data_IF_024272329732
#
_entry.id   IF_024272329732
#
_cell.length_a   1.000
_cell.length_b   1.000
_cell.length_c   1.000
_cell.angle_alpha   90.00
_cell.angle_beta   90.00
_cell.angle_gamma   90.00
#
_symmetry.space_group_name_H-M   'P 1'
#
loop_
_entity.id
_entity.type
_entity.pdbx_description
1 polymer ?
#
# COMPACT_ATOMS: atom_id res chain seq x y z
N UNK A 1 1.89 -11.99 -47.92
CA UNK A 1 2.38 -12.17 -46.29
C UNK A 1 3.13 -10.42 -45.77
N UNK A 2 2.03 -9.94 -44.61
CA UNK A 2 2.54 -8.82 -44.04
C UNK A 2 4.09 -9.73 -43.76
N UNK A 3 4.87 -9.10 -43.48
CA UNK A 3 6.56 -8.94 -42.97
C UNK A 3 6.14 -9.11 -41.40
N UNK A 4 6.58 -9.42 -40.09
CA UNK A 4 6.34 -9.99 -39.35
C UNK A 4 6.99 -8.27 -38.79
N UNK A 5 6.45 -7.45 -38.04
CA UNK A 5 6.91 -6.67 -37.67
C UNK A 5 8.27 -6.64 -35.80
N UNK A 6 8.85 -5.68 -35.71
CA UNK A 6 9.32 -6.24 -34.71
C UNK A 6 9.91 -4.70 -33.51
N UNK A 7 10.69 -5.02 -32.67
CA UNK A 7 10.83 -3.53 -31.87
C UNK A 7 12.29 -2.73 -32.70
N UNK A 8 12.90 -3.59 -33.10
CA UNK A 8 13.97 -3.08 -33.89
C UNK A 8 15.52 -3.48 -33.05
N UNK A 9 15.08 -4.07 -31.94
CA UNK A 9 16.20 -3.99 -31.22
C UNK A 9 16.96 -5.11 -31.19
N UNK A 10 15.98 -6.14 -32.08
CA UNK A 10 16.17 -7.52 -32.60
C UNK A 10 17.21 -7.76 -33.58
N UNK A 11 18.28 -8.53 -33.58
CA UNK A 11 19.21 -8.95 -34.45
C UNK A 11 18.63 -9.19 -35.68
N UNK A 12 17.37 -9.65 -36.36
CA UNK A 12 17.16 -9.57 -37.24
C UNK A 12 15.85 -8.77 -37.99
N UNK A 13 15.68 -7.85 -37.38
CA UNK A 13 14.64 -6.35 -37.49
C UNK A 13 15.70 -5.39 -38.31
N UNK A 14 14.77 -5.52 -39.54
CA UNK A 14 15.13 -4.21 -40.57
C UNK A 14 14.47 -2.71 -40.51
N UNK A 15 15.04 -1.65 -40.84
CA UNK A 15 14.48 -0.44 -40.01
C UNK A 15 12.62 -0.95 -41.04
N UNK A 16 12.52 -1.28 -42.20
CA UNK A 16 11.11 -1.43 -42.57
C UNK A 16 9.91 -2.34 -41.51
N UNK A 17 10.51 -2.88 -40.36
CA UNK A 17 9.92 -4.20 -40.29
C UNK A 17 9.52 -3.43 -38.64
N UNK A 18 10.74 -2.26 -38.42
CA UNK A 18 10.01 -1.43 -36.88
C UNK A 18 8.81 -1.21 -36.73
N UNK A 19 8.48 -1.13 -35.46
CA UNK A 19 7.01 -0.40 -35.37
C UNK A 19 7.37 1.26 -35.32
N UNK A 20 6.52 1.80 -35.72
CA UNK A 20 6.53 3.40 -35.32
C UNK A 20 7.56 4.38 -35.36
N UNK A 21 8.32 4.32 -36.74
CA UNK A 21 8.92 5.50 -37.44
C UNK A 21 8.12 6.52 -37.52
N UNK A 22 8.62 7.61 -36.94
CA UNK A 22 8.08 9.08 -37.94
C UNK A 22 7.76 9.18 -39.20
N UNK A 23 6.73 9.26 -39.99
CA UNK A 23 6.58 9.39 -41.42
C UNK A 23 6.60 10.77 -41.68
N UNK A 24 7.15 11.93 -40.68
CA UNK A 24 6.77 13.36 -41.23
C UNK A 24 8.17 13.63 -42.24
N UNK A 25 8.01 14.03 -43.31
CA UNK A 25 9.11 14.79 -44.27
C UNK A 25 9.68 15.84 -43.59
N UNK A 26 9.48 16.28 -42.81
CA UNK A 26 9.76 17.69 -41.79
C UNK A 26 11.52 17.25 -41.30
N UNK A 27 11.62 15.44 -40.95
CA UNK A 27 12.17 15.64 -40.20
C UNK A 27 13.53 15.22 -40.52
N UNK A 28 14.78 15.53 -40.28
CA UNK A 28 15.95 14.94 -40.92
C UNK A 28 16.52 13.47 -40.04
N UNK A 29 17.47 12.81 -40.76
CA UNK A 29 18.11 11.43 -40.31
C UNK A 29 18.43 11.87 -39.04
N UNK A 30 19.22 13.14 -38.91
CA UNK A 30 19.87 13.35 -37.43
C UNK A 30 18.95 12.96 -36.25
N UNK A 31 17.49 13.79 -36.25
CA UNK A 31 16.33 13.49 -35.72
C UNK A 31 15.81 12.19 -35.09
N UNK A 32 15.53 12.18 -36.62
CA UNK A 32 15.13 10.56 -36.62
C UNK A 32 16.11 9.21 -35.55
N UNK A 33 17.29 9.23 -35.71
CA UNK A 33 18.55 8.68 -34.74
C UNK A 33 18.30 9.14 -33.70
N UNK A 34 18.30 10.34 -33.58
CA UNK A 34 18.48 10.68 -31.92
C UNK A 34 17.00 10.21 -31.18
N UNK A 35 16.15 10.01 -32.41
CA UNK A 35 14.66 9.82 -31.71
C UNK A 35 14.73 8.52 -31.16
N UNK A 36 15.50 7.14 -32.36
CA UNK A 36 15.37 6.20 -31.97
C UNK A 36 16.12 5.64 -30.60
N UNK A 37 17.61 6.37 -30.87
CA UNK A 37 18.30 5.77 -29.72
C UNK A 37 17.81 6.67 -28.68
N UNK A 38 16.86 7.77 -28.23
CA UNK A 38 16.65 7.85 -26.99
C UNK A 38 15.17 8.17 -26.64
N UNK A 39 14.45 7.94 -27.30
CA UNK A 39 12.86 7.57 -27.13
C UNK A 39 12.03 6.40 -27.90
N UNK A 40 12.45 6.16 -28.60
CA UNK A 40 11.84 4.60 -29.27
C UNK A 40 13.06 3.57 -28.35
N UNK A 41 12.89 2.37 -28.71
CA UNK A 41 13.33 0.75 -28.77
C UNK A 41 14.55 0.53 -29.05
N UNK A 42 15.30 1.79 -29.74
CA UNK A 42 16.91 1.62 -29.87
C UNK A 42 17.54 1.93 -28.34
N UNK A 43 16.93 2.45 -27.53
CA UNK A 43 17.76 2.69 -26.19
C UNK A 43 17.34 1.60 -25.41
N UNK A 44 16.38 1.09 -25.71
CA UNK A 44 16.58 -0.61 -25.40
C UNK A 44 18.00 -1.51 -25.68
N UNK A 45 17.88 -1.59 -26.41
CA UNK A 45 19.12 -2.23 -27.18
C UNK A 45 20.36 -1.67 -26.73
N UNK A 46 20.64 -0.52 -26.20
CA UNK A 46 21.80 0.26 -25.58
C UNK A 46 21.99 -0.66 -24.86
N UNK A 47 20.94 -0.43 -23.39
CA UNK A 47 20.34 -0.94 -22.19
C UNK A 47 20.78 -2.70 -21.95
N UNK A 48 20.48 -3.21 -23.31
CA UNK A 48 20.68 -4.87 -23.33
C UNK A 48 22.32 -4.70 -22.78
N UNK A 49 22.34 -4.03 -24.35
CA UNK A 49 24.19 -4.51 -24.53
C UNK A 49 25.10 -3.83 -23.52
N UNK A 50 24.82 -2.83 -22.39
CA UNK A 50 24.70 -2.81 -20.79
C UNK A 50 24.86 -3.99 -20.18
N UNK A 51 23.86 -4.17 -20.35
CA UNK A 51 23.63 -5.41 -19.11
C UNK A 51 23.99 -6.92 -19.57
N UNK A 52 23.98 -6.91 -20.59
CA UNK A 52 24.63 -8.26 -21.25
C UNK A 52 26.41 -8.72 -20.93
N UNK A 53 27.28 -7.44 -20.48
CA UNK A 53 28.47 -7.13 -19.97
C UNK A 53 29.06 -6.95 -18.61
N UNK A 54 27.71 -6.43 -17.77
CA UNK A 54 27.90 -6.04 -16.51
C UNK A 54 27.30 -6.80 -15.24
N UNK A 55 28.27 -7.63 -15.41
CA UNK A 55 28.14 -9.15 -13.84
C UNK A 55 28.54 -8.78 -12.87
N UNK A 56 28.13 -7.95 -12.09
CA UNK A 56 28.10 -7.67 -10.48
C UNK A 56 28.93 -8.68 -9.69
N UNK A 57 27.68 -9.55 -9.79
CA UNK A 57 28.02 -10.72 -8.78
C UNK A 57 28.25 -12.01 -9.58
N UNK A 58 28.94 -12.88 -9.49
CA UNK A 58 29.20 -14.20 -10.35
C UNK A 58 28.82 -15.95 -9.65
N UNK A 59 28.11 -16.45 -10.10
CA UNK A 59 28.33 -17.40 -9.93
C UNK A 59 29.40 -18.32 -9.97
N UNK A 60 29.90 -19.15 -8.70
CA UNK A 60 30.61 -20.25 -8.53
C UNK A 60 30.00 -21.77 -8.70
N UNK A 61 30.94 -22.65 -9.05
CA UNK A 61 30.89 -23.95 -9.44
C UNK A 61 29.74 -24.28 -8.03
N UNK A 62 29.65 -24.32 -7.27
CA UNK A 62 28.40 -24.28 -5.72
C UNK A 62 27.77 -23.06 -5.91
N UNK A 63 27.81 -22.57 -5.91
CA UNK A 63 27.45 -20.85 -5.48
C UNK A 63 25.73 -20.26 -6.54
N UNK A 64 24.82 -20.23 -6.15
CA UNK A 64 23.72 -20.19 -6.52
C UNK A 64 23.49 -18.70 -6.56
N UNK A 65 24.12 -17.95 -6.29
CA UNK A 65 23.86 -16.27 -6.26
C UNK A 65 24.47 -15.44 -7.96
N UNK A 66 23.56 -14.39 -8.08
CA UNK A 66 23.75 -13.74 -9.68
C UNK A 66 23.41 -12.40 -9.53
N UNK A 67 23.96 -11.69 -9.71
CA UNK A 67 23.27 -9.94 -9.63
C UNK A 67 24.15 -9.27 -11.19
N UNK A 68 23.46 -8.94 -11.93
CA UNK A 68 23.76 -8.50 -13.38
C UNK A 68 23.07 -6.98 -13.68
N UNK A 69 23.22 -6.10 -14.22
CA UNK A 69 23.26 -4.65 -13.86
C UNK A 69 23.07 -4.23 -15.40
N UNK A 70 22.34 -3.26 -16.18
CA UNK A 70 22.97 -2.18 -16.86
C UNK A 70 23.86 -1.45 -16.24
N UNK A 71 24.76 -0.61 -16.99
CA UNK A 71 25.64 0.95 -16.59
C UNK A 71 24.60 1.26 -15.31
N UNK A 72 25.67 1.92 -14.24
CA UNK A 72 25.16 2.82 -13.44
C UNK A 72 24.28 1.81 -12.40
N UNK A 73 24.04 0.70 -12.72
CA UNK A 73 22.74 -0.19 -11.71
C UNK A 73 21.33 0.60 -11.98
N UNK A 74 20.93 1.38 -13.13
CA UNK A 74 19.88 1.33 -13.92
C UNK A 74 18.83 0.63 -13.84
N UNK A 75 19.20 -0.59 -14.26
CA UNK A 75 18.29 -2.22 -14.51
C UNK A 75 19.16 -2.86 -13.48
N UNK A 76 18.61 -3.87 -12.40
CA UNK A 76 19.60 -5.09 -12.16
C UNK A 76 18.54 -6.17 -12.11
N UNK A 77 18.93 -7.38 -12.38
CA UNK A 77 18.61 -8.53 -12.14
C UNK A 77 19.36 -9.52 -11.43
N UNK A 78 18.65 -10.28 -10.23
CA UNK A 78 19.47 -11.14 -9.28
C UNK A 78 18.66 -12.07 -9.24
N UNK A 79 19.59 -13.47 -8.70
CA UNK A 79 19.11 -14.32 -8.69
C UNK A 79 19.21 -15.48 -7.31
N UNK A 80 18.77 -15.82 -5.98
CA UNK A 80 19.22 -16.39 -4.94
C UNK A 80 19.38 -15.12 -4.12
N UNK A 81 18.65 -13.95 -3.77
CA UNK A 81 19.37 -13.32 -3.04
C UNK A 81 18.52 -12.65 -1.47
N UNK A 82 19.73 -12.71 -0.98
CA UNK A 82 19.13 -12.52 0.95
C UNK A 82 19.00 -10.90 0.60
N UNK A 83 17.83 -10.88 1.65
CA UNK A 83 17.16 -9.30 1.70
C UNK A 83 16.92 -9.21 3.49
N UNK A 84 18.15 -8.18 3.94
CA UNK A 84 17.04 -7.93 5.76
C UNK A 84 17.05 -6.74 5.56
N UNK A 85 15.54 -6.49 5.52
CA UNK A 85 14.49 -5.27 5.54
C UNK A 85 14.51 -4.68 7.09
N UNK A 86 15.18 -5.58 8.04
CA UNK A 86 15.36 -4.29 9.36
C UNK A 86 15.73 -3.11 9.59
N UNK A 87 16.31 -2.33 8.47
CA UNK A 87 16.68 -1.00 8.12
C UNK A 87 15.76 -0.19 8.32
N UNK A 88 14.73 -0.80 7.35
CA UNK A 88 13.51 -0.53 6.56
C UNK A 88 12.91 0.53 7.88
N UNK A 89 13.27 -0.34 9.21
CA UNK A 89 12.54 0.31 10.13
C UNK A 89 12.38 1.81 10.96
N UNK A 90 12.26 2.78 9.77
CA UNK A 90 12.48 4.03 10.70
C UNK A 90 11.18 4.36 11.01
N UNK A 91 10.55 5.36 12.13
CA UNK A 91 9.27 5.55 12.49
C UNK A 91 9.18 7.03 12.13
N UNK A 92 10.44 7.49 12.22
CA UNK A 92 10.36 8.69 12.07
C UNK A 92 11.35 9.44 10.40
N UNK A 93 11.26 8.32 9.25
CA UNK A 93 11.67 8.77 8.04
C UNK A 93 10.28 9.43 7.35
N UNK A 94 10.65 10.41 6.44
CA UNK A 94 9.46 11.23 5.69
C UNK A 94 10.04 11.03 4.64
N UNK A 95 10.94 10.72 3.84
CA UNK A 95 11.25 11.36 2.49
C UNK A 95 11.01 9.17 2.01
N UNK A 96 10.14 9.25 0.78
CA UNK A 96 9.93 8.42 0.04
C UNK A 96 11.20 7.71 -0.37
N UNK A 97 12.13 8.64 -0.98
CA UNK A 97 12.96 8.26 -1.66
C UNK A 97 14.41 8.27 -1.05
N UNK A 98 14.28 7.76 0.03
CA UNK A 98 15.46 7.48 1.32
C UNK A 98 16.40 6.58 0.88
N UNK A 99 17.52 6.71 0.41
CA UNK A 99 18.58 6.53 -0.09
C UNK A 99 19.49 5.55 0.91
N UNK A 100 19.98 4.27 0.63
CA UNK A 100 20.84 3.78 1.29
C UNK A 100 20.38 3.11 2.45
N UNK A 101 19.28 2.24 2.30
CA UNK A 101 18.64 1.50 2.91
C UNK A 101 19.02 0.58 3.79
N UNK A 102 19.94 -0.15 3.20
CA UNK A 102 20.68 -1.84 3.39
C UNK A 102 22.01 -1.37 3.62
N UNK A 103 22.87 -1.57 4.75
CA UNK A 103 24.00 -1.73 5.63
C UNK A 103 24.12 -3.10 4.75
N UNK A 104 26.27 -2.92 5.15
CA UNK A 104 26.95 -4.47 4.93
C UNK A 104 26.05 -5.18 5.09
N UNK A 105 26.08 -6.43 4.98
CA UNK A 105 25.28 -7.96 4.92
C UNK A 105 24.22 -7.86 4.62
N UNK A 106 23.10 -6.81 4.96
CA UNK A 106 21.54 -6.21 4.75
C UNK A 106 21.47 -6.98 3.16
N UNK A 107 21.71 -7.03 2.09
CA UNK A 107 21.34 -7.31 1.04
C UNK A 107 22.85 -8.01 0.43
N UNK A 108 22.60 -9.34 0.18
CA UNK A 108 23.66 -10.38 -0.76
C UNK A 108 23.35 -11.43 -1.03
N UNK A 109 24.48 -12.19 -1.52
CA UNK A 109 24.23 -13.61 -1.67
C UNK A 109 25.94 -14.32 -2.38
N UNK A 110 24.85 -15.46 -2.51
CA UNK A 110 26.34 -16.75 -2.24
C UNK A 110 26.95 -16.24 -3.75
N UNK A 111 28.24 -15.59 -3.95
CA UNK A 111 28.53 -15.20 -5.32
C UNK A 111 29.61 -14.44 -4.99
N UNK A 112 30.63 -14.70 -6.45
CA UNK A 112 32.05 -13.90 -6.27
C UNK A 112 31.24 -12.44 -6.69
N UNK A 113 31.76 -11.07 -5.83
CA UNK A 113 31.22 -10.08 -6.22
C UNK A 113 32.84 -8.63 -6.74
N UNK A 114 32.56 -8.54 -7.44
CA UNK A 114 33.89 -7.92 -8.29
C UNK A 114 33.46 -6.07 -7.17
N UNK A 115 33.74 -6.01 -6.02
CA UNK A 115 33.68 -5.31 -5.31
C UNK A 115 34.02 -3.51 -6.51
N UNK A 116 34.97 -3.84 -6.85
CA UNK A 116 35.30 -2.48 -7.53
C UNK A 116 34.63 -2.13 -8.88
N UNK A 117 34.13 -2.83 -9.47
CA UNK A 117 33.55 -2.79 -10.64
C UNK A 117 31.85 -2.74 -9.91
N UNK A 118 31.77 -2.84 -8.95
CA UNK A 118 30.49 -2.55 -8.44
C UNK A 118 30.36 -0.59 -7.83
N UNK A 119 31.72 -0.76 -7.65
CA UNK A 119 31.50 0.78 -6.87
C UNK A 119 32.02 2.04 -8.11
N UNK A 120 32.34 1.33 -9.31
CA UNK A 120 32.33 2.23 -10.47
C UNK A 120 31.06 2.33 -11.18
N UNK A 121 29.94 2.21 -10.93
CA UNK A 121 28.33 2.25 -11.08
C UNK A 121 27.62 3.40 -10.34
N UNK A 122 28.78 4.10 -9.26
CA UNK A 122 27.94 5.37 -8.37
C UNK A 122 27.84 6.45 -9.18
N UNK A 123 28.55 6.76 -10.34
CA UNK A 123 27.84 8.60 -10.91
C UNK A 123 26.95 8.82 -11.18
N UNK A 124 25.68 7.95 -10.83
CA UNK A 124 24.22 8.26 -11.43
C UNK A 124 23.27 7.80 -10.00
N UNK A 125 23.72 8.12 -9.13
CA UNK A 125 23.43 7.51 -7.96
C UNK A 125 22.00 8.73 -7.51
N UNK A 126 20.92 8.43 -7.63
CA UNK A 126 19.85 9.09 -7.35
C UNK A 126 18.73 8.10 -7.01
N UNK A 127 17.84 8.46 -6.41
CA UNK A 127 16.76 7.64 -5.96
C UNK A 127 15.40 6.98 -6.90
N UNK A 128 15.74 8.11 -7.87
CA UNK A 128 14.53 7.23 -9.61
C UNK A 128 15.17 7.08 -10.57
N UNK A 129 16.93 7.32 -11.04
CA UNK A 129 17.60 6.96 -12.26
C UNK A 129 18.62 6.14 -11.40
N UNK A 130 18.52 5.07 -10.38
CA UNK A 130 19.20 4.39 -10.40
C UNK A 130 19.23 3.63 -8.99
N UNK A 131 19.63 2.12 -9.14
CA UNK A 131 18.99 1.36 -7.93
C UNK A 131 20.83 1.51 -6.95
N UNK A 132 21.92 2.55 -6.89
CA UNK A 132 22.97 2.19 -7.12
C UNK A 132 22.68 2.24 -5.42
N UNK A 133 22.07 3.28 -4.95
CA UNK A 133 21.83 3.77 -3.19
C UNK A 133 21.47 2.47 -2.23
N UNK A 134 21.11 1.24 -3.46
CA UNK A 134 20.66 0.35 -2.64
C UNK A 134 21.88 -0.80 -2.75
N UNK A 135 22.36 -0.99 -3.38
CA UNK A 135 23.59 -1.83 -4.00
C UNK A 135 24.63 -1.84 -3.30
N UNK A 136 25.39 -0.68 -3.24
CA UNK A 136 26.49 0.00 -2.72
C UNK A 136 27.01 -1.09 -2.36
N UNK A 137 26.27 -1.02 -1.18
CA UNK A 137 26.93 -1.97 0.27
C UNK A 137 26.58 -3.70 -0.21
N UNK A 138 26.31 -3.68 -1.22
CA UNK A 138 26.12 -5.56 -2.10
C UNK A 138 27.07 -6.55 -1.32
N UNK A 139 26.74 -7.73 -0.34
CA UNK A 139 27.77 -8.71 0.12
C UNK A 139 27.93 -10.06 -0.62
N UNK A 140 28.87 -10.70 -0.77
CA UNK A 140 29.09 -11.87 -1.12
C UNK A 140 29.21 -12.43 0.30
N UNK A 141 28.19 -13.35 0.41
CA UNK A 141 27.56 -13.75 2.08
C UNK A 141 26.98 -15.31 1.77
N UNK A 142 27.31 -16.39 2.39
CA UNK A 142 26.27 -17.49 2.85
C UNK A 142 25.27 -16.96 3.33
N UNK A 143 23.74 -17.70 2.96
CA UNK A 143 23.01 -17.22 3.82
C UNK A 143 22.19 -18.98 3.76
N UNK A 144 21.14 -19.18 4.53
CA UNK A 144 20.52 -20.42 4.84
C UNK A 144 18.84 -20.17 4.94
N UNK A 145 18.17 -21.03 3.72
CA UNK A 145 16.96 -20.34 3.83
C UNK A 145 15.74 -20.86 4.99
N UNK A 146 16.05 -21.25 5.34
CA UNK A 146 15.28 -22.29 7.10
C UNK A 146 15.30 -20.80 8.36
N UNK A 147 16.38 -19.57 8.10
CA UNK A 147 16.77 -18.58 9.11
C UNK A 147 15.93 -17.02 8.42
N UNK A 148 15.12 -17.75 7.02
CA UNK A 148 14.54 -16.28 6.31
C UNK A 148 12.90 -16.44 7.34
N UNK A 149 12.57 -15.20 7.33
CA UNK A 149 10.97 -14.86 7.84
C UNK A 149 10.06 -15.35 6.75
N UNK A 150 10.65 -15.02 5.55
CA UNK A 150 9.59 -15.11 4.27
C UNK A 150 10.64 -15.67 3.11
N UNK A 151 10.50 -16.78 2.51
CA UNK A 151 10.79 -17.38 1.36
C UNK A 151 10.16 -16.93 0.15
N UNK A 152 10.74 -16.31 -0.87
CA UNK A 152 9.81 -16.18 -2.34
C UNK A 152 10.68 -17.26 -3.08
N UNK A 153 10.39 -17.80 -4.12
CA UNK A 153 10.46 -18.55 -4.94
C UNK A 153 9.97 -18.41 -6.28
N UNK A 154 9.18 -17.44 -6.58
CA UNK A 154 8.53 -16.91 -7.76
C UNK A 154 9.25 -15.45 -8.39
N UNK A 155 9.05 -14.70 -9.49
CA UNK A 155 9.76 -13.09 -9.63
C UNK A 155 9.13 -12.32 -9.08
N UNK A 156 9.91 -11.91 -8.27
CA UNK A 156 10.05 -10.24 -7.76
C UNK A 156 10.23 -9.23 -8.57
N UNK A 157 9.50 -7.71 -8.89
CA UNK A 157 10.24 -6.87 -9.33
C UNK A 157 9.86 -5.65 -8.30
N UNK A 158 10.81 -5.28 -7.97
CA UNK A 158 10.96 -3.74 -6.87
C UNK A 158 11.16 -3.19 -7.93
N UNK A 159 10.01 -1.99 -7.39
CA UNK A 159 10.07 -0.50 -8.14
C UNK A 159 9.90 0.64 -7.44
N UNK A 160 10.62 1.86 -7.78
CA UNK A 160 10.28 2.77 -7.11
C UNK A 160 9.27 3.66 -8.00
N UNK A 161 7.93 3.77 -7.72
CA UNK A 161 7.58 4.86 -8.25
C UNK A 161 7.45 6.52 -7.75
N UNK A 162 7.29 7.17 -8.86
CA UNK A 162 7.62 8.38 -8.82
C UNK A 162 5.99 9.28 -8.19
N UNK A 163 5.65 10.58 -8.36
CA UNK A 163 4.68 11.06 -7.84
C UNK A 163 3.37 10.90 -8.60
N UNK A 164 2.55 9.95 -7.86
CA UNK A 164 1.15 9.69 -8.25
C UNK A 164 0.08 10.70 -8.30
N UNK A 165 0.77 12.20 -8.20
CA UNK A 165 -0.38 13.20 -8.20
C UNK A 165 -0.93 13.51 -9.50
N UNK A 166 -0.19 13.35 -10.89
CA UNK A 166 -1.02 12.87 -12.03
C UNK A 166 -0.88 11.79 -12.79
N UNK A 167 -1.83 11.52 -13.69
CA UNK A 167 -1.91 10.16 -14.47
C UNK A 167 -0.23 10.38 -15.60
N UNK A 168 0.39 11.59 -15.63
CA UNK A 168 1.91 11.19 -16.53
C UNK A 168 2.35 10.47 -16.10
N UNK A 169 2.95 11.03 -14.57
CA UNK A 169 4.04 10.02 -13.80
C UNK A 169 3.41 8.84 -13.62
N UNK A 170 2.34 8.74 -13.47
CA UNK A 170 1.78 6.92 -12.85
C UNK A 170 2.00 6.08 -14.52
N UNK A 171 1.89 6.81 -15.97
CA UNK A 171 1.75 6.54 -16.60
C UNK A 171 3.76 6.15 -16.96
N UNK A 172 4.56 6.87 -16.99
CA UNK A 172 5.64 7.06 -16.85
C UNK A 172 6.29 5.14 -15.86
N UNK A 173 5.38 5.10 -15.07
CA UNK A 173 5.90 3.96 -14.16
C UNK A 173 5.47 2.68 -14.56
N UNK A 174 4.33 2.59 -15.64
CA UNK A 174 4.06 1.28 -15.68
C UNK A 174 4.86 1.41 -17.01
N UNK A 175 4.96 2.48 -17.92
CA UNK A 175 6.09 1.94 -19.25
C UNK A 175 7.46 1.62 -18.88
N UNK A 176 7.86 2.57 -17.82
CA UNK A 176 9.27 1.95 -18.00
C UNK A 176 9.20 0.40 -17.35
N UNK A 177 8.45 0.01 -16.28
CA UNK A 177 7.93 -1.33 -16.16
C UNK A 177 7.73 -2.21 -17.44
N UNK A 178 7.16 -1.92 -18.05
CA UNK A 178 7.00 -2.41 -19.28
C UNK A 178 8.69 -2.86 -20.10
N UNK A 179 9.13 -1.75 -20.18
CA UNK A 179 10.74 -1.58 -21.24
C UNK A 179 11.37 -2.48 -20.50
N UNK A 180 11.81 -2.14 -18.80
CA UNK A 180 12.17 -3.80 -18.57
C UNK A 180 12.22 -4.97 -18.69
N UNK A 181 10.99 -5.06 -19.12
CA UNK A 181 10.76 -6.61 -19.93
C UNK A 181 11.38 -7.18 -21.00
N UNK A 182 11.63 -5.71 -21.65
CA UNK A 182 12.30 -6.23 -23.00
C UNK A 182 13.54 -6.11 -23.23
N UNK A 183 14.27 -5.75 -21.78
CA UNK A 183 15.90 -5.09 -21.36
C UNK A 183 16.57 -7.02 -21.57
N UNK A 184 15.89 -7.79 -20.43
CA UNK A 184 16.00 -8.72 -19.84
C UNK A 184 15.29 -10.11 -20.39
N UNK A 185 14.74 -9.83 -21.09
CA UNK A 185 13.68 -10.52 -22.37
C UNK A 185 12.97 -11.35 -21.54
N UNK A 186 12.25 -11.20 -20.44
CA UNK A 186 11.39 -11.07 -19.67
C UNK A 186 9.83 -11.50 -19.90
N UNK A 187 8.70 -11.58 -19.02
CA UNK A 187 7.59 -11.41 -19.42
C UNK A 187 6.82 -11.34 -17.72
N UNK A 188 5.60 -10.83 -18.10
CA UNK A 188 4.64 -10.98 -16.55
C UNK A 188 4.29 -12.05 -17.20
N UNK A 189 3.75 -13.08 -15.78
CA UNK A 189 2.81 -14.50 -15.50
C UNK A 189 2.30 -13.62 -14.26
N UNK A 190 1.40 -14.80 -14.32
CA UNK A 190 0.45 -14.70 -13.10
C UNK A 190 0.96 -14.99 -11.28
N UNK A 191 2.40 -15.57 -11.66
CA UNK A 191 3.26 -15.67 -10.47
C UNK A 191 4.28 -14.21 -9.93
N UNK A 192 4.03 -13.51 -10.96
CA UNK A 192 4.96 -12.29 -10.52
C UNK A 192 4.57 -11.55 -9.55
N UNK A 193 5.46 -10.77 -8.76
CA UNK A 193 4.91 -10.27 -7.59
C UNK A 193 5.65 -8.76 -8.06
N UNK A 194 4.97 -7.76 -7.71
CA UNK A 194 5.31 -6.46 -7.60
C UNK A 194 5.36 -5.80 -6.46
N UNK A 195 6.53 -5.44 -5.72
CA UNK A 195 7.25 -4.64 -4.47
C UNK A 195 7.38 -2.93 -4.55
N UNK A 196 6.34 -2.54 -4.73
CA UNK A 196 6.37 -1.30 -4.09
C UNK A 196 7.41 -0.80 -3.13
N UNK A 197 8.26 -0.22 -3.56
CA UNK A 197 9.55 0.21 -3.16
C UNK A 197 9.48 2.25 -2.22
N UNK A 198 8.78 1.76 -0.90
CA UNK A 198 8.35 3.16 -0.94
C UNK A 198 8.67 2.69 0.98
N UNK A 199 9.69 4.22 0.85
CA UNK A 199 10.39 4.11 2.33
C UNK A 199 9.15 4.70 3.72
N UNK A 200 8.50 5.61 2.93
CA UNK A 200 7.42 6.77 4.08
C UNK A 200 6.99 5.09 4.51
N UNK A 201 6.52 5.82 6.20
CA UNK A 201 4.88 4.92 6.69
C UNK A 201 3.68 5.67 6.12
N UNK A 202 3.05 4.77 5.27
CA UNK A 202 1.89 5.35 4.60
C UNK A 202 1.24 5.62 6.06
N UNK A 203 0.48 6.72 6.54
CA UNK A 203 -0.32 7.15 7.40
C UNK A 203 -1.01 6.26 7.44
N UNK A 204 -1.49 5.66 9.20
CA UNK A 204 -2.73 4.59 9.07
C UNK A 204 -4.07 5.57 9.01
N UNK A 205 -5.11 4.45 8.86
CA UNK A 205 -6.42 5.14 8.84
C UNK A 205 -6.66 4.83 10.15
N UNK A 206 -7.29 5.88 10.91
CA UNK A 206 -7.14 6.32 11.94
C UNK A 206 -9.09 5.94 12.41
N UNK A 207 -9.13 4.78 13.25
CA UNK A 207 -10.48 4.19 13.82
C UNK A 207 -10.64 4.46 14.54
N UNK A 208 -11.98 4.74 15.45
CA UNK A 208 -12.31 4.76 16.80
C UNK A 208 -13.25 4.24 17.35
N UNK A 209 -13.24 3.56 17.69
CA UNK A 209 -14.69 3.00 18.87
C UNK A 209 -15.14 3.74 19.95
N UNK A 210 -15.89 3.88 20.08
CA UNK A 210 -16.95 4.96 20.94
C UNK A 210 -17.61 3.81 21.38
N UNK A 211 -17.45 3.07 22.68
CA UNK A 211 -17.40 2.34 24.01
C UNK A 211 -18.01 3.07 24.81
N UNK A 212 -19.31 2.27 25.61
CA UNK A 212 -20.35 2.77 26.67
C UNK A 212 -19.40 3.35 28.22
N UNK A 213 -19.66 4.36 28.44
CA UNK A 213 -19.04 4.24 29.45
C UNK A 213 -19.74 3.50 31.21
N UNK A 214 -19.36 3.54 32.10
CA UNK A 214 -19.30 2.94 33.27
C UNK A 214 -19.45 3.62 34.58
N UNK A 215 -20.57 4.09 34.32
CA UNK A 215 -21.56 5.10 35.41
C UNK A 215 -21.32 3.88 36.94
N UNK A 216 -20.77 4.56 37.84
CA UNK A 216 -20.83 4.14 39.18
C UNK A 216 -22.22 3.91 39.31
N UNK A 217 -22.96 3.14 39.95
CA UNK A 217 -24.07 2.56 40.22
C UNK A 217 -25.45 2.63 39.47
N UNK A 218 -25.26 2.21 38.15
CA UNK A 218 -26.15 2.16 37.12
C UNK A 218 -26.12 1.04 36.05
N UNK A 219 -27.24 0.54 36.18
CA UNK A 219 -27.65 -0.93 35.05
C UNK A 219 -27.06 -0.22 33.59
N UNK A 220 -26.09 -0.87 32.94
CA UNK A 220 -25.34 -0.65 31.33
C UNK A 220 -26.15 -1.22 30.37
N UNK A 221 -27.08 -0.42 29.43
CA UNK A 221 -27.13 -1.02 28.47
C UNK A 221 -26.38 -0.65 27.35
N UNK A 222 -26.81 -1.19 26.16
CA UNK A 222 -26.11 -1.19 24.76
C UNK A 222 -24.61 -1.40 25.01
N UNK A 223 -24.37 -2.30 25.52
CA UNK A 223 -22.61 -2.38 25.66
C UNK A 223 -22.45 -3.97 24.54
N UNK A 224 -21.13 -3.31 23.98
CA UNK A 224 -20.46 -4.64 23.45
C UNK A 224 -20.10 -5.36 24.07
N UNK A 225 -19.94 -6.99 24.56
CA UNK A 225 -20.06 -7.42 25.47
C UNK A 225 -18.90 -8.23 24.99
N UNK A 226 -18.23 -8.54 23.93
CA UNK A 226 -17.27 -8.80 23.34
C UNK A 226 -16.47 -8.16 22.34
N UNK A 227 -16.26 -6.84 23.19
CA UNK A 227 -15.30 -5.60 22.52
C UNK A 227 -13.82 -6.81 21.99
N UNK A 228 -13.20 -6.74 22.90
CA UNK A 228 -12.28 -7.60 22.82
C UNK A 228 -11.65 -8.60 21.96
N UNK A 229 -12.83 -9.72 21.49
CA UNK A 229 -12.92 -9.93 20.03
C UNK A 229 -12.99 -9.29 18.92
N UNK A 230 -13.77 -7.96 18.64
CA UNK A 230 -13.84 -7.31 17.93
C UNK A 230 -12.32 -6.10 17.67
N UNK A 231 -11.85 -6.06 18.90
CA UNK A 231 -10.38 -5.42 18.57
C UNK A 231 -9.35 -5.96 18.32
N UNK A 232 -9.37 -7.84 18.32
CA UNK A 232 -8.26 -8.34 17.76
C UNK A 232 -8.38 -8.55 16.50
N UNK A 233 -9.68 -8.10 15.71
CA UNK A 233 -9.87 -8.11 14.36
C UNK A 233 -8.84 -7.00 13.80
N UNK A 234 -8.22 -6.22 14.16
CA UNK A 234 -7.53 -4.92 13.63
C UNK A 234 -6.30 -5.86 13.55
N UNK A 235 -5.83 -7.09 14.08
CA UNK A 235 -4.50 -7.39 14.28
C UNK A 235 -4.47 -8.28 12.28
N UNK A 236 -5.47 -8.30 11.59
CA UNK A 236 -5.46 -8.44 10.23
C UNK A 236 -5.00 -7.15 9.55
N UNK A 237 -5.46 -5.85 9.80
CA UNK A 237 -5.01 -4.73 9.32
C UNK A 237 -3.97 -3.80 9.68
N UNK A 238 -2.96 -4.24 9.22
CA UNK A 238 -1.65 -3.36 10.08
C UNK A 238 -1.60 -2.09 9.56
N UNK A 239 -2.50 -1.20 8.55
CA UNK A 239 -2.34 -0.01 8.06
C UNK A 239 -4.00 0.70 8.94
N UNK A 240 -4.44 -0.35 9.70
CA UNK A 240 -5.78 0.74 10.86
C UNK A 240 -5.07 0.90 12.27
N UNK A 241 -5.44 2.05 12.61
CA UNK A 241 -4.84 1.97 14.00
C UNK A 241 -6.44 2.67 14.91
N UNK A 242 -6.59 1.62 15.79
CA UNK A 242 -7.53 1.55 16.42
C UNK A 242 -7.78 2.76 18.01
N UNK A 243 -8.36 3.67 17.95
CA UNK A 243 -8.08 4.18 19.23
C UNK A 243 -9.72 4.12 19.64
N UNK A 244 -9.97 3.27 21.44
CA UNK A 244 -11.23 2.89 21.83
C UNK A 244 -11.11 4.59 22.70
N UNK A 245 -12.55 4.50 22.81
CA UNK A 245 -12.75 5.83 23.63
C UNK A 245 -13.99 5.80 24.16
N UNK A 246 -14.44 6.55 25.46
CA UNK A 246 -15.51 6.88 26.30
C UNK A 246 -15.50 8.47 25.99
N UNK A 247 -17.17 8.52 26.16
CA UNK A 247 -16.86 9.92 25.52
C UNK A 247 -17.98 10.51 26.46
N UNK A 248 -17.16 10.72 28.51
CA UNK A 248 -18.00 10.89 29.01
C UNK A 248 -16.93 12.56 29.56
N UNK A 249 -17.81 13.65 29.78
CA UNK A 249 -17.62 14.56 30.15
C UNK A 249 -16.57 15.34 31.58
N UNK A 250 -16.28 13.81 32.23
CA UNK A 250 -15.30 13.76 33.37
C UNK A 250 -14.50 13.28 33.82
N UNK A 251 -14.53 12.70 31.99
CA UNK A 251 -12.89 12.11 31.70
C UNK A 251 -12.17 12.26 30.12
N UNK A 252 -13.02 13.17 29.49
CA UNK A 252 -12.49 13.74 28.51
C UNK A 252 -13.41 15.26 28.52
N UNK A 253 -12.74 16.04 28.34
CA UNK A 253 -13.43 17.61 27.58
C UNK A 253 -14.04 17.07 26.09
N UNK A 254 -15.35 18.31 26.08
CA UNK A 254 -16.09 18.19 25.08
C UNK A 254 -14.57 18.66 23.63
N UNK A 255 -14.01 19.58 23.71
CA UNK A 255 -13.46 19.99 23.02
C UNK A 255 -11.91 18.92 22.25
N UNK A 256 -11.68 17.52 23.28
CA UNK A 256 -10.94 16.78 23.34
C UNK A 256 -12.02 15.55 22.41
N UNK A 257 -13.05 15.52 22.67
CA UNK A 257 -13.99 14.58 22.12
C UNK A 257 -14.37 14.86 20.48
N UNK A 258 -14.32 16.42 20.63
CA UNK A 258 -14.58 17.09 18.89
C UNK A 258 -12.79 16.80 17.90
N UNK A 259 -11.70 16.72 19.31
CA UNK A 259 -10.23 16.53 18.08
C UNK A 259 -10.10 15.09 17.88
N UNK A 260 -11.21 13.96 18.71
CA UNK A 260 -10.54 12.39 18.02
C UNK A 260 -11.67 12.20 17.19
N UNK A 261 -12.84 13.17 17.20
CA UNK A 261 -13.99 12.98 16.38
C UNK A 261 -14.07 13.31 15.32
N UNK A 262 -12.95 14.52 14.95
CA UNK A 262 -12.39 15.07 13.41
C UNK A 262 -11.23 14.26 12.83
N UNK A 263 -10.40 13.87 13.71
CA UNK A 263 -9.95 12.71 13.43
C UNK A 263 -9.30 11.26 13.63
N UNK A 264 -10.94 11.19 13.00
CA UNK A 264 -11.19 9.93 12.74
C UNK A 264 -11.48 9.34 10.86
N UNK A 265 -10.70 8.62 10.85
CA UNK A 265 -11.83 8.51 9.20
C UNK A 265 -12.66 6.94 9.53
N UNK A 266 -12.32 5.98 10.30
CA UNK A 266 -13.84 5.74 10.33
C UNK A 266 -14.36 5.34 11.74
N UNK A 267 -15.67 6.23 12.43
CA UNK A 267 -16.09 6.02 13.48
C UNK A 267 -16.95 4.95 13.57
N UNK A 268 -16.48 4.22 14.43
CA UNK A 268 -17.94 3.07 15.18
C UNK A 268 -18.05 3.12 16.37
N UNK A 269 -19.48 2.94 16.56
CA UNK A 269 -20.52 2.75 17.77
C UNK A 269 -21.21 2.48 17.39
N UNK A 270 -21.93 2.20 19.07
CA UNK A 270 -23.76 1.54 19.15
C UNK A 270 -24.37 2.55 19.40
N UNK A 271 -25.78 2.12 18.58
CA UNK A 271 -26.72 3.19 18.06
C UNK A 271 -27.23 3.93 19.83
N UNK A 272 -26.97 5.41 20.15
CA UNK A 272 -27.37 6.56 20.79
C UNK A 272 -26.44 7.64 20.56
N UNK A 273 -26.84 8.96 21.62
CA UNK A 273 -26.53 10.34 21.48
C UNK A 273 -25.28 10.36 21.46
N UNK A 274 -23.94 9.46 21.07
CA UNK A 274 -22.57 9.57 21.24
C UNK A 274 -22.54 9.55 19.54
N UNK A 275 -23.57 9.34 18.97
CA UNK A 275 -23.34 8.98 17.23
C UNK A 275 -23.50 10.46 16.72
N UNK A 276 -24.38 11.45 17.47
CA UNK A 276 -24.04 12.95 17.41
C UNK A 276 -22.89 13.46 16.74
N UNK A 277 -21.83 12.59 17.26
CA UNK A 277 -20.37 13.40 16.71
C UNK A 277 -20.39 13.13 15.20
N UNK A 278 -20.90 11.61 14.42
CA UNK A 278 -20.98 11.79 13.13
C UNK A 278 -21.02 13.71 12.18
N UNK A 279 -21.42 14.34 12.98
CA UNK A 279 -21.56 15.99 12.29
C UNK A 279 -20.13 16.16 12.51
N UNK A 280 -18.96 16.14 12.95
CA UNK A 280 -18.01 16.60 13.25
C UNK A 280 -16.28 16.05 12.47
N UNK A 281 -17.30 14.22 11.86
CA UNK A 281 -16.39 13.68 10.99
C UNK A 281 -15.75 14.31 10.05
N UNK A 282 -14.54 13.81 9.45
CA UNK A 282 -14.00 14.68 8.35
C UNK A 282 -14.77 13.95 7.01
N UNK A 283 -14.64 14.95 5.95
CA UNK A 283 -15.52 14.34 4.79
C UNK A 283 -15.68 12.76 4.26
N UNK A 284 -14.35 12.47 3.85
CA UNK A 284 -14.54 11.05 3.57
C UNK A 284 -14.52 10.05 4.85
N UNK A 285 -14.82 10.30 5.70
CA UNK A 285 -15.14 9.20 6.68
C UNK A 285 -16.06 8.37 6.64
N UNK A 286 -16.12 7.23 7.16
CA UNK A 286 -17.16 6.19 6.89
C UNK A 286 -17.51 6.35 8.67
N UNK A 287 -18.93 6.42 8.86
CA UNK A 287 -19.57 6.61 10.54
C UNK A 287 -20.81 5.00 10.20
N UNK A 288 -19.80 4.15 11.08
CA UNK A 288 -20.22 2.92 11.06
C UNK A 288 -21.20 2.88 12.33
N UNK A 289 -22.94 2.42 12.83
CA UNK A 289 -23.01 2.25 13.38
C UNK A 289 -23.52 0.85 13.62
N UNK A 290 -22.87 -0.40 14.63
CA UNK A 290 -22.65 -1.43 14.65
C UNK A 290 -23.94 -2.03 14.85
N UNK A 291 -25.36 -1.46 15.67
CA UNK A 291 -26.11 -2.04 15.87
C UNK A 291 -27.29 -0.58 15.86
N UNK A 292 -28.42 -0.48 14.62
CA UNK A 292 -29.28 0.97 14.92
C UNK A 292 -30.63 0.74 15.52
N UNK A 293 -30.71 -0.56 16.45
CA UNK A 293 -32.14 -0.71 16.95
C UNK A 293 -33.17 -0.96 16.07
N UNK A 294 -32.99 -0.75 15.10
CA UNK A 294 -34.24 -0.84 14.08
C UNK A 294 -34.93 0.36 14.29
N UNK A 295 -34.45 1.37 14.64
CA UNK A 295 -33.89 2.86 14.60
C UNK A 295 -33.58 3.39 13.63
N UNK A 296 -33.07 3.12 12.16
CA UNK A 296 -32.41 3.25 10.93
C UNK A 296 -32.31 4.61 10.91
N UNK A 297 -33.39 5.25 10.49
CA UNK A 297 -33.26 6.63 9.91
C UNK A 297 -32.29 7.51 10.93
N UNK A 298 -32.57 7.50 11.78
CA UNK A 298 -31.74 8.69 13.12
C UNK A 298 -30.54 8.92 12.64
N UNK A 299 -29.40 8.03 12.59
CA UNK A 299 -28.00 8.13 12.14
C UNK A 299 -27.85 8.23 10.95
N UNK A 300 -28.78 7.36 10.49
CA UNK A 300 -28.30 7.26 8.97
C UNK A 300 -28.85 8.58 8.22
N UNK A 301 -29.28 9.45 8.55
CA UNK A 301 -30.17 10.84 7.86
C UNK A 301 -29.09 11.47 8.57
N UNK A 302 -28.74 11.91 9.76
CA UNK A 302 -27.15 12.70 10.05
C UNK A 302 -26.15 12.11 9.34
N UNK A 303 -25.63 11.43 9.21
CA UNK A 303 -24.72 10.74 8.57
C UNK A 303 -24.53 10.93 7.04
N UNK A 304 -25.69 10.85 6.45
CA UNK A 304 -26.46 11.39 4.95
C UNK A 304 -26.76 12.98 5.10
N UNK A 305 -26.89 13.76 5.97
CA UNK A 305 -27.06 15.03 5.75
C UNK A 305 -25.78 15.71 6.29
N UNK A 306 -24.47 15.07 6.49
CA UNK A 306 -22.99 15.40 6.92
C UNK A 306 -22.22 15.46 5.84
N UNK A 307 -22.79 14.41 4.75
CA UNK A 307 -22.31 13.85 3.26
C UNK A 307 -21.42 12.66 3.94
N UNK A 308 -21.26 12.01 4.79
CA UNK A 308 -20.19 11.03 4.79
C UNK A 308 -20.84 9.74 4.52
N UNK A 309 -20.06 8.40 4.47
CA UNK A 309 -20.65 7.43 4.37
C UNK A 309 -21.15 6.50 5.44
N UNK A 310 -22.59 6.08 5.38
CA UNK A 310 -23.21 5.12 6.28
C UNK A 310 -23.12 3.80 6.46
N UNK A 311 -22.19 3.09 7.44
CA UNK A 311 -22.62 1.34 7.43
C UNK A 311 -23.10 1.40 8.47
N UNK A 312 -24.11 0.36 8.16
CA UNK A 312 -24.92 -0.77 9.83
C UNK A 312 -24.34 -1.96 9.52
N UNK A 313 -24.80 -2.98 10.57
CA UNK A 313 -24.44 -3.81 10.76
C UNK A 313 -25.27 -4.58 9.87
N UNK A 314 -26.60 -4.90 9.39
CA UNK A 314 -27.77 -5.48 8.73
C UNK A 314 -27.70 -4.57 7.39
N UNK A 315 -27.23 -4.97 5.87
CA UNK A 315 -27.55 -4.79 5.26
C UNK A 315 -28.69 -5.06 4.47
N UNK A 316 -29.93 -4.25 4.76
CA UNK A 316 -31.26 -4.72 3.82
C UNK A 316 -31.75 -5.92 4.79
N UNK A 317 -31.95 -5.75 5.98
CA UNK A 317 -32.57 -7.01 6.94
C UNK A 317 -32.71 -8.79 6.89
N UNK A 318 -31.33 -8.81 6.54
CA UNK A 318 -30.87 -10.27 6.01
C UNK A 318 -30.99 -10.66 7.50
N UNK A 319 -32.26 -11.94 8.06
CA UNK A 319 -31.58 -12.32 9.68
C UNK A 319 -30.67 -12.97 9.92
N UNK A 320 -29.93 -13.66 9.06
CA UNK A 320 -28.58 -13.90 9.07
C UNK A 320 -27.57 -13.12 10.06
N UNK A 321 -28.01 -11.68 9.49
CA UNK A 321 -26.61 -11.19 10.15
C UNK A 321 -27.57 -10.00 11.13
N UNK A 322 -28.62 -10.75 11.36
CA UNK A 322 -29.04 -9.54 12.79
C UNK A 322 -28.31 -9.79 14.02
N UNK A 323 -27.89 -8.74 14.39
CA UNK A 323 -26.56 -9.43 15.87
C UNK A 323 -27.41 -9.94 16.93
N UNK A 324 -26.61 -10.62 17.62
CA UNK A 324 -27.49 -11.82 19.03
C UNK A 324 -27.32 -11.00 19.93
N UNK A 325 -28.87 -10.61 20.99
CA UNK A 325 -28.77 -10.23 22.13
C UNK A 325 -28.01 -11.17 23.28
N UNK A 326 -26.89 -10.61 23.61
CA UNK A 326 -26.25 -11.51 24.75
C UNK A 326 -26.78 -11.15 26.13
N UNK A 327 -27.57 -9.87 26.42
CA UNK A 327 -28.19 -9.80 27.64
C UNK A 327 -29.19 -8.81 27.59
N UNK A 328 -30.82 -9.79 27.73
CA UNK A 328 -32.13 -8.44 27.24
C UNK A 328 -32.65 -7.88 28.54
N UNK A 329 -32.15 -6.55 28.86
CA UNK A 329 -32.46 -5.74 29.91
C UNK A 329 -33.65 -4.97 29.72
N UNK A 330 -34.86 -5.04 31.11
CA UNK A 330 -35.67 -4.59 31.37
C UNK A 330 -35.17 -2.92 31.64
N UNK A 331 -36.09 -2.31 31.03
CA UNK A 331 -36.12 -0.35 31.31
C UNK A 331 -37.23 -0.49 31.81
N UNK A 332 -37.10 0.19 33.44
CA UNK A 332 -38.43 0.61 34.01
C UNK A 332 -39.67 1.30 33.47
N UNK A 333 -39.02 2.30 32.72
CA UNK A 333 -40.22 2.76 32.23
C UNK A 333 -40.81 2.36 30.15
N UNK A 334 -39.88 1.66 29.86
CA UNK A 334 -40.06 1.36 28.32
C UNK A 334 -39.88 -0.48 27.99
N UNK A 335 -40.03 -1.21 29.39
CA UNK A 335 -40.30 -2.54 29.32
C UNK A 335 -38.73 -3.22 28.75
N UNK A 336 -39.26 -4.16 27.93
CA UNK A 336 -38.26 -5.14 26.87
C UNK A 336 -38.07 -3.83 25.47
N UNK A 337 -36.99 -3.50 25.44
CA UNK A 337 -37.09 -3.01 24.00
C UNK A 337 -35.14 -3.08 23.82
N UNK A 338 -35.09 -3.28 22.53
CA UNK A 338 -33.24 -3.71 21.92
C UNK A 338 -32.55 -2.79 22.47
N UNK A 339 -33.35 -1.20 22.62
CA UNK A 339 -32.44 -0.56 22.70
C UNK A 339 -31.42 -0.47 24.31
N UNK A 340 -32.35 -1.50 24.65
CA UNK A 340 -32.18 -1.48 26.21
C UNK A 340 -31.16 -2.93 26.38
N UNK A 341 -30.78 -3.85 25.46
CA UNK A 341 -29.98 -4.54 25.74
C UNK A 341 -28.71 -4.59 25.03
N UNK A 342 -27.78 -5.39 25.91
CA UNK A 342 -26.23 -5.49 25.42
C UNK A 342 -26.28 -6.73 24.24
N UNK A 343 -25.33 -6.29 23.57
CA UNK A 343 -25.07 -6.94 22.47
C UNK A 343 -23.52 -7.94 22.22
N UNK A 344 -23.47 -8.91 21.66
CA UNK A 344 -22.45 -9.61 20.60
C UNK A 344 -22.54 -9.28 19.21
N UNK A 345 -21.05 -9.03 18.81
CA UNK A 345 -20.76 -9.15 17.20
C UNK A 345 -20.27 -10.25 16.75
N UNK A 346 -20.21 -10.71 15.78
CA UNK A 346 -19.73 -11.75 14.73
C UNK A 346 -18.04 -11.43 14.25
N UNK A 347 -17.35 -11.63 15.25
CA UNK A 347 -15.98 -11.03 14.21
C UNK A 347 -15.47 -11.08 12.54
N UNK A 348 -16.31 -12.09 11.82
CA UNK A 348 -15.54 -11.93 10.80
C UNK A 348 -16.48 -11.41 9.77
N UNK A 349 -17.31 -11.07 10.48
CA UNK A 349 -18.95 -10.03 9.72
C UNK A 349 -18.29 -8.46 10.10
N UNK A 350 -18.02 -8.17 11.30
CA UNK A 350 -17.16 -6.92 11.52
C UNK A 350 -15.97 -6.31 10.52
N UNK A 351 -14.86 -7.99 10.73
CA UNK A 351 -13.81 -7.95 9.46
C UNK A 351 -14.48 -7.22 8.48
N UNK A 352 -15.42 -8.03 7.77
CA UNK A 352 -16.04 -7.81 6.43
C UNK A 352 -16.19 -6.32 5.92
N UNK A 353 -17.33 -5.64 7.01
CA UNK A 353 -17.48 -4.49 7.38
C UNK A 353 -16.55 -3.34 7.12
N UNK A 354 -15.50 -3.71 8.14
CA UNK A 354 -14.33 -2.96 8.56
C UNK A 354 -13.47 -3.07 7.07
N UNK A 355 -13.29 -4.01 6.59
CA UNK A 355 -12.97 -3.81 4.93
C UNK A 355 -13.33 -3.19 4.00
N UNK A 356 -14.17 -3.07 4.02
CA UNK A 356 -15.19 -2.00 2.90
C UNK A 356 -15.23 -0.73 3.11
N UNK A 357 -15.31 -0.38 4.93
CA UNK A 357 -15.25 0.93 4.93
C UNK A 357 -13.39 1.98 4.90
N UNK A 358 -12.66 0.74 4.84
CA UNK A 358 -11.32 0.54 4.80
C UNK A 358 -11.51 1.07 3.21
N UNK A 359 -12.00 0.25 2.16
CA UNK A 359 -11.45 0.35 1.08
C UNK A 359 -12.85 1.86 0.74
N UNK A 360 -13.13 2.06 0.88
CA UNK A 360 -13.96 3.49 0.55
C UNK A 360 -13.17 4.58 1.16
N UNK A 361 -12.86 4.53 2.52
CA UNK A 361 -11.46 5.80 2.72
C UNK A 361 -10.55 5.80 1.96
N UNK A 362 -9.92 4.95 1.52
CA UNK A 362 -8.59 4.40 0.87
C UNK A 362 -9.25 5.25 -0.74
N UNK A 363 -10.49 5.09 -1.02
CA UNK A 363 -10.67 5.24 -2.40
C UNK A 363 -10.92 6.55 -2.86
N UNK A 364 -11.60 7.77 -1.58
CA UNK A 364 -12.04 8.51 -1.40
C UNK A 364 -11.08 9.81 -2.13
N UNK A 365 -11.82 10.57 -2.81
CA UNK A 365 -10.71 11.54 -3.43
C UNK A 365 -10.09 12.23 -3.01
N UNK A 366 -10.84 13.47 -1.84
CA UNK A 366 -10.16 14.00 -0.69
C UNK A 366 -9.16 13.59 0.02
N UNK A 367 -9.52 12.26 0.36
CA UNK A 367 -8.22 11.92 1.31
C UNK A 367 -6.99 11.69 0.19
N UNK A 368 -7.07 10.88 -0.86
CA UNK A 368 -5.77 10.44 -1.85
C UNK A 368 -5.54 11.81 -2.02
N UNK A 369 -6.12 12.79 -2.44
CA UNK A 369 -5.25 14.34 -2.65
C UNK A 369 -4.76 14.77 -1.16
N UNK A 370 -5.47 14.71 0.10
CA UNK A 370 -4.81 14.63 1.47
C UNK A 370 -3.34 14.16 1.54
N UNK A 371 -3.59 12.74 1.19
CA UNK A 371 -2.41 11.93 1.67
C UNK A 371 -1.16 11.69 0.91
N UNK A 372 -1.69 12.83 -0.79
CA UNK A 372 -0.54 13.33 -1.68
C UNK A 372 -0.14 14.03 -1.47
N UNK A 373 -1.01 15.25 -1.11
CA UNK A 373 -0.22 16.77 -0.11
C UNK A 373 0.39 16.26 0.95
N UNK A 374 0.71 15.27 1.85
CA UNK A 374 1.22 15.34 2.94
C UNK A 374 2.81 14.28 3.04
N UNK A 375 2.52 13.21 2.09
CA UNK A 375 3.57 13.01 1.07
C UNK A 375 4.60 14.26 0.13
N UNK A 376 3.49 15.07 -0.16
CA UNK A 376 4.63 15.89 -0.78
C UNK A 376 5.08 16.90 -0.19
N UNK A 377 4.75 17.56 1.01
CA UNK A 377 4.83 19.21 1.98
C UNK A 377 6.16 18.34 2.97
N UNK A 378 6.59 16.94 2.94
CA UNK A 378 7.17 16.50 4.20
C UNK A 378 8.45 15.42 3.03
#
# INVERSE_FOLDING_TARGET
LQKAKCWGYERNCTAGQRHGLPTSGCLNDRFLQEFWNSVDFGYVQERREEFDKLLLCRPGAQQQSMLQCSKYTRYCKAQNLFIDFTGLRDPHNRDKFRENVFKQGQIGGDCVLDRQLLQAQGDHKSPLQSWYAELENFSSMKFARDKCDVTIEHPVIFMKMDWGGNMFHHFCDFFNLYVTLHVNGSYFDRNSQIVMWDTVKTPKIRVTLLQRGTPENEKIFRQIKNQKDLEKVFDDFPDLELKVVEYDWRKMSFKEQLSVTHNSDIFIGMHGAGLTHFLFLPPWAVAFELYNCDDKDCYYDLARLRGVKYVTWSDGGNPVNTPKPSEQGKHHKYGQNPKFWNWRFEPQRFKEILSEAREYVLNHATYKSLISKKLSKQ
#
